data_IF_257458594277
#
_entry.id   IF_257458594277
#
_cell.length_a   1.000
_cell.length_b   1.000
_cell.length_c   1.000
_cell.angle_alpha   90.00
_cell.angle_beta   90.00
_cell.angle_gamma   90.00
#
_symmetry.space_group_name_H-M   'P 1'
#
loop_
_entity.id
_entity.type
_entity.pdbx_description
1 polymer ?
#
# COMPACT_ATOMS: atom_id res chain seq x y z
N UNK A 1 4.91 -10.44 -4.73
CA UNK A 1 4.24 -10.39 -6.09
C UNK A 1 5.38 -9.41 -6.97
N UNK A 2 6.34 -8.63 -6.69
CA UNK A 2 7.66 -8.07 -7.50
C UNK A 2 8.81 -8.65 -8.06
N UNK A 3 9.01 -10.18 -7.38
CA UNK A 3 10.49 -10.60 -7.48
C UNK A 3 10.69 -11.07 -8.90
N UNK A 4 11.96 -10.56 -9.39
CA UNK A 4 11.86 -10.57 -11.39
C UNK A 4 11.50 -9.27 -11.63
N UNK A 5 11.43 -8.19 -11.36
CA UNK A 5 10.37 -7.25 -12.20
C UNK A 5 12.44 -6.39 -12.06
N UNK A 6 12.34 -5.61 -12.97
CA UNK A 6 13.15 -4.36 -12.95
C UNK A 6 13.40 -3.49 -12.14
N UNK A 7 12.31 -3.16 -10.94
CA UNK A 7 12.28 -1.84 -10.36
C UNK A 7 12.37 -2.46 -9.33
N UNK A 8 12.35 -4.00 -9.05
CA UNK A 8 12.17 -4.88 -7.57
C UNK A 8 13.32 -4.28 -6.45
N UNK A 9 14.22 -3.89 -7.19
CA UNK A 9 15.66 -3.39 -6.26
C UNK A 9 15.19 -2.21 -5.74
N UNK A 10 14.88 -0.97 -6.18
CA UNK A 10 14.58 0.15 -5.62
C UNK A 10 13.46 0.47 -5.27
N UNK A 11 11.98 -0.59 -5.12
CA UNK A 11 11.18 -0.63 -4.36
C UNK A 11 11.89 -1.06 -3.08
N UNK A 12 12.68 -2.35 -2.90
CA UNK A 12 13.00 -2.85 -1.47
C UNK A 12 13.66 -1.76 -0.94
N UNK A 13 14.47 -1.25 -1.46
CA UNK A 13 15.55 -0.08 -1.33
C UNK A 13 14.68 1.07 -0.72
N UNK A 14 13.26 1.56 -1.40
CA UNK A 14 12.48 2.83 -0.79
C UNK A 14 12.27 2.35 0.38
N UNK A 15 11.03 1.31 0.42
CA UNK A 15 9.99 0.97 1.94
C UNK A 15 10.99 0.71 2.40
N UNK A 16 12.51 0.28 2.48
CA UNK A 16 12.89 -0.15 3.88
C UNK A 16 13.86 1.01 4.35
N UNK A 17 14.25 2.25 3.69
CA UNK A 17 14.91 3.29 4.02
C UNK A 17 14.50 4.15 5.42
N UNK A 18 13.27 3.64 5.76
CA UNK A 18 13.07 4.33 7.12
C UNK A 18 12.07 3.60 7.85
N UNK A 19 10.99 4.11 9.02
CA UNK A 19 10.02 3.54 9.30
C UNK A 19 8.51 3.48 8.69
N UNK A 20 7.71 2.85 8.79
CA UNK A 20 6.53 2.31 8.36
C UNK A 20 5.73 2.56 9.18
N UNK A 21 4.31 3.05 8.77
CA UNK A 21 3.45 2.90 9.79
C UNK A 21 2.16 1.63 9.27
N UNK A 22 2.31 0.53 9.84
CA UNK A 22 1.82 -0.33 9.52
C UNK A 22 0.08 -0.65 10.45
N UNK A 23 -0.90 -0.89 9.50
CA UNK A 23 -2.09 -0.35 10.07
C UNK A 23 -3.18 -2.19 9.44
N UNK A 24 -3.95 -2.36 10.11
CA UNK A 24 -4.85 -3.16 10.17
C UNK A 24 -6.26 -2.87 10.14
N UNK A 25 -7.09 -2.68 8.94
CA UNK A 25 -8.25 -1.85 8.60
C UNK A 25 -8.75 -3.14 8.51
N UNK A 26 -10.59 -2.76 9.66
CA UNK A 26 -11.39 -3.58 9.20
C UNK A 26 -12.75 -2.69 9.19
N UNK A 27 -13.75 -3.51 8.15
CA UNK A 27 -15.06 -2.60 8.01
C UNK A 27 -15.75 -3.42 6.75
N UNK A 28 -17.02 -2.60 6.52
CA UNK A 28 -17.32 -3.27 5.55
C UNK A 28 -16.89 -2.90 4.46
N UNK A 29 -16.19 -4.18 3.04
CA UNK A 29 -15.49 -3.44 1.96
C UNK A 29 -14.29 -3.08 2.25
N UNK A 30 -14.08 -2.86 3.54
CA UNK A 30 -12.27 -2.27 3.57
C UNK A 30 -11.40 -2.42 2.86
N UNK A 31 -10.90 -3.48 2.12
CA UNK A 31 -9.98 -3.48 0.87
C UNK A 31 -10.33 -2.22 -0.37
N UNK A 32 -11.92 -2.46 -0.54
CA UNK A 32 -11.99 -1.69 -1.66
C UNK A 32 -12.08 -0.31 -1.30
N UNK A 33 -12.48 -0.14 -0.29
CA UNK A 33 -12.80 1.12 0.42
C UNK A 33 -11.60 2.23 0.86
N UNK A 34 -10.39 1.18 1.61
CA UNK A 34 -9.08 1.73 1.33
C UNK A 34 -8.25 1.73 -0.01
N UNK A 35 -8.17 1.21 -0.78
CA UNK A 35 -7.74 1.39 -2.01
C UNK A 35 -8.43 2.40 -2.74
N UNK A 36 -10.04 3.10 -2.54
CA UNK A 36 -10.39 3.78 -3.03
C UNK A 36 -9.67 5.34 -2.59
N UNK A 37 -9.55 5.22 -1.44
CA UNK A 37 -8.63 6.66 -0.40
C UNK A 37 -7.54 6.62 -0.90
N UNK A 38 -6.73 5.71 -1.42
CA UNK A 38 -5.18 5.58 -1.24
C UNK A 38 -5.43 6.36 -3.06
N UNK A 39 -5.97 6.12 -3.55
CA UNK A 39 -6.05 6.73 -5.32
C UNK A 39 -5.26 5.44 -6.46
N UNK A 40 -4.78 6.06 -7.57
CA UNK A 40 -4.15 5.09 -8.35
C UNK A 40 -3.16 5.06 -8.24
N UNK A 41 -2.28 3.88 -8.65
CA UNK A 41 -0.86 3.84 -8.80
C UNK A 41 -0.15 5.39 -9.01
N UNK A 42 -0.47 5.63 -10.15
CA UNK A 42 0.53 6.87 -10.68
C UNK A 42 -0.40 8.02 -10.01
N UNK A 43 0.60 8.81 -8.61
CA UNK A 43 -0.21 10.43 -8.64
C UNK A 43 -1.57 11.12 -9.55
N UNK A 44 -0.49 11.00 -11.03
CA UNK A 44 -1.00 12.24 -11.95
C UNK A 44 -2.35 11.35 -12.58
N UNK A 45 -2.50 10.03 -12.33
CA UNK A 45 -3.99 9.16 -12.46
C UNK A 45 -4.74 9.45 -11.04
N UNK A 46 -4.67 9.75 -10.21
CA UNK A 46 -5.04 9.48 -8.92
C UNK A 46 -6.21 11.17 -8.63
N UNK A 47 -7.52 10.61 -8.44
CA UNK A 47 -8.25 12.21 -7.92
C UNK A 47 -7.93 13.02 -6.77
N UNK A 48 -8.41 13.95 -7.06
CA UNK A 48 -7.76 14.95 -5.50
C UNK A 48 -8.65 14.35 -4.47
N UNK A 49 -8.12 14.80 -3.13
CA UNK A 49 -8.89 14.15 -2.18
C UNK A 49 -7.94 12.48 -1.74
N UNK A 50 -7.22 11.92 -2.97
CA UNK A 50 -7.28 10.59 -2.41
C UNK A 50 -5.58 10.86 -1.69
N UNK A 51 -4.80 9.89 -0.76
CA UNK A 51 -3.97 10.12 -0.16
C UNK A 51 -2.79 10.01 -1.28
N UNK A 52 -2.67 9.47 -2.69
CA UNK A 52 -2.16 10.10 -4.09
C UNK A 52 -1.82 10.71 -4.44
N UNK A 53 -3.49 11.44 -4.09
CA UNK A 53 -3.67 12.47 -5.73
C UNK A 53 -3.34 14.10 -4.74
N UNK A 54 -3.42 13.69 -3.18
CA UNK A 54 -3.06 15.06 -2.78
C UNK A 54 -1.37 14.88 -2.29
N UNK A 55 -0.83 14.08 -2.57
CA UNK A 55 0.57 14.14 -1.40
C UNK A 55 1.23 13.16 -1.94
N UNK A 56 1.36 12.60 -3.41
CA UNK A 56 2.46 12.23 -4.15
C UNK A 56 2.81 12.64 -5.22
N UNK A 57 3.79 12.70 -5.93
CA UNK A 57 4.35 13.19 -6.97
C UNK A 57 5.02 12.36 -8.10
N UNK A 58 5.30 11.13 -7.28
CA UNK A 58 6.11 10.02 -8.49
C UNK A 58 5.60 8.67 -8.61
N UNK A 59 5.25 7.60 -9.29
CA UNK A 59 4.99 6.94 -9.68
C UNK A 59 5.58 5.53 -8.54
N UNK A 60 6.81 5.70 -8.46
CA UNK A 60 7.48 4.91 -7.44
C UNK A 60 8.15 5.53 -5.99
N UNK A 61 7.29 6.37 -5.83
CA UNK A 61 7.62 6.76 -4.08
C UNK A 61 5.78 7.64 -3.54
N UNK A 62 4.80 6.51 -4.33
CA UNK A 62 3.32 6.99 -3.86
C UNK A 62 2.56 6.63 -2.24
N UNK A 63 3.67 7.28 -1.54
CA UNK A 63 3.54 7.25 0.29
C UNK A 63 2.68 5.94 0.90
N UNK A 64 1.67 4.82 0.11
CA UNK A 64 0.98 4.45 0.62
C UNK A 64 0.83 2.80 -0.23
N UNK A 65 0.56 1.99 0.38
CA UNK A 65 0.27 0.36 0.23
C UNK A 65 -1.26 0.14 0.65
N UNK A 66 -1.85 -1.54 -0.06
CA UNK A 66 -2.88 -1.57 0.54
C UNK A 66 -2.88 -2.94 -0.14
N UNK A 67 -3.37 -3.72 0.37
CA UNK A 67 -3.80 -5.04 -0.09
C UNK A 67 -5.04 -5.20 -1.60
N UNK A 68 -4.93 -5.83 -2.42
CA UNK A 68 -5.27 -6.33 -3.42
C UNK A 68 -6.27 -7.01 -3.41
N UNK A 69 -6.91 -7.77 -2.49
CA UNK A 69 -7.56 -8.78 -2.25
C UNK A 69 -7.75 -9.51 -0.77
N UNK A 70 -8.52 -10.11 -1.00
CA UNK A 70 -8.58 -10.89 0.95
C UNK A 70 -7.57 -11.80 0.62
N UNK A 71 -6.71 -12.41 -0.39
CA UNK A 71 -6.00 -13.20 -0.56
C UNK A 71 -4.76 -12.59 0.43
N UNK A 72 -4.52 -11.57 -0.53
CA UNK A 72 -3.68 -10.64 -0.26
C UNK A 72 -2.77 -9.90 1.18
N UNK A 73 -4.56 -9.55 1.56
CA UNK A 73 -4.84 -9.51 2.93
C UNK A 73 -4.72 -9.97 3.75
N UNK A 74 -5.01 -11.24 3.83
CA UNK A 74 -4.58 -12.36 4.70
C UNK A 74 -2.96 -12.38 5.17
N UNK A 75 -1.91 -12.48 3.93
CA UNK A 75 -0.58 -12.94 3.62
C UNK A 75 -0.01 -11.61 4.58
N UNK A 76 -0.26 -10.20 3.89
CA UNK A 76 0.45 -9.09 4.53
C UNK A 76 0.21 -9.00 5.89
N UNK A 77 -1.72 -9.15 6.50
CA UNK A 77 -1.45 -8.81 8.10
C UNK A 77 -0.74 -10.23 9.04
N UNK A 78 -0.42 -11.35 8.38
CA UNK A 78 0.36 -12.45 9.21
C UNK A 78 1.91 -11.64 8.83
N UNK A 79 2.29 -11.12 8.12
CA UNK A 79 3.47 -10.74 8.14
C UNK A 79 4.27 -9.80 8.77
N UNK A 80 2.99 -8.67 9.15
CA UNK A 80 3.40 -7.36 9.78
C UNK A 80 2.86 -7.51 11.26
N UNK A 81 1.45 -8.75 11.60
CA UNK A 81 1.22 -8.75 13.06
C UNK A 81 0.99 -10.23 13.49
N UNK A 82 2.29 -10.71 13.25
CA UNK A 82 2.29 -12.18 13.81
C UNK A 82 1.80 -12.74 14.88
N UNK A 83 1.64 -11.99 15.93
CA UNK A 83 1.16 -12.24 17.43
C UNK A 83 -0.77 -12.32 17.49
N UNK A 84 -1.39 -11.80 15.68
CA UNK A 84 -2.35 -11.43 15.65
C UNK A 84 -2.75 -9.83 15.99
N UNK A 85 -3.66 -9.19 15.85
CA UNK A 85 -4.43 -8.25 15.75
C UNK A 85 -5.39 -7.94 17.12
N UNK A 86 -4.46 -6.22 17.80
CA UNK A 86 -5.19 -6.22 19.36
C UNK A 86 -6.86 -5.44 19.17
#
# INVERSE_FOLDING_TARGET
>A
EHKGKPFFGDLVSFISSGPVLALAVRGESAIATVRTMMGATNPLDSAPGTIRGDLALELSENIVHGSDSKASAKRELGLFFPDGLV
#
